data_IF_025362217482
#
_entry.id   IF_025362217482
#
_cell.length_a   1.000
_cell.length_b   1.000
_cell.length_c   1.000
_cell.angle_alpha   90.00
_cell.angle_beta   90.00
_cell.angle_gamma   90.00
#
_symmetry.space_group_name_H-M   'P 1'
#
loop_
_entity.id
_entity.type
_entity.pdbx_description
1 polymer ?
#
# COMPACT_ATOMS: atom_id res chain seq x y z
N UNK A 1 -45.66 -29.94 -62.03
CA UNK A 1 -45.25 -28.54 -61.73
C UNK A 1 -44.88 -28.61 -60.15
N UNK A 2 -43.23 -28.59 -59.60
CA UNK A 2 -43.65 -29.02 -58.07
C UNK A 2 -43.02 -27.12 -57.35
N UNK A 3 -43.60 -26.63 -56.99
CA UNK A 3 -43.29 -25.42 -56.42
C UNK A 3 -42.49 -25.56 -54.91
N UNK A 4 -41.19 -25.39 -55.28
CA UNK A 4 -40.38 -25.49 -54.05
C UNK A 4 -40.38 -23.40 -53.45
N UNK A 5 -41.24 -23.39 -52.29
CA UNK A 5 -40.99 -22.57 -51.51
C UNK A 5 -39.24 -22.51 -50.60
N UNK A 6 -38.46 -21.58 -51.33
CA UNK A 6 -37.61 -21.35 -50.31
C UNK A 6 -37.29 -20.15 -49.26
N UNK A 7 -37.90 -20.93 -48.32
CA UNK A 7 -37.80 -20.02 -46.69
C UNK A 7 -36.21 -19.30 -46.34
N UNK A 8 -36.20 -17.73 -47.01
CA UNK A 8 -35.13 -17.69 -46.33
C UNK A 8 -35.58 -17.08 -45.09
N UNK A 9 -34.53 -17.35 -44.25
CA UNK A 9 -34.27 -17.10 -42.89
C UNK A 9 -33.43 -15.83 -42.59
N UNK A 10 -34.15 -15.06 -41.93
CA UNK A 10 -33.31 -13.58 -41.86
C UNK A 10 -32.04 -13.66 -40.58
N UNK A 11 -30.99 -13.73 -40.36
CA UNK A 11 -29.77 -13.76 -40.04
C UNK A 11 -29.74 -12.52 -39.12
N UNK A 12 -30.03 -12.34 -38.05
CA UNK A 12 -30.18 -11.66 -37.09
C UNK A 12 -28.70 -11.45 -35.91
N UNK A 13 -28.07 -10.50 -37.00
CA UNK A 13 -26.85 -10.61 -36.45
C UNK A 13 -27.49 -9.81 -35.11
N UNK A 14 -26.71 -9.81 -33.76
CA UNK A 14 -26.91 -9.17 -32.89
C UNK A 14 -25.53 -8.76 -32.54
N UNK A 15 -25.48 -7.31 -32.08
CA UNK A 15 -24.16 -7.09 -31.86
C UNK A 15 -23.42 -7.31 -30.32
N UNK A 16 -22.54 -8.17 -30.67
CA UNK A 16 -21.95 -7.75 -29.30
C UNK A 16 -21.48 -6.89 -28.67
N UNK A 17 -22.25 -6.51 -27.81
CA UNK A 17 -21.56 -4.70 -26.99
C UNK A 17 -20.46 -5.42 -26.24
N UNK A 18 -19.27 -5.22 -26.70
CA UNK A 18 -17.31 -4.92 -26.00
C UNK A 18 -17.86 -4.11 -24.81
N UNK A 19 -18.18 -4.53 -23.51
CA UNK A 19 -18.18 -4.08 -22.72
C UNK A 19 -16.95 -3.46 -22.32
N UNK A 20 -16.23 -2.69 -22.62
CA UNK A 20 -14.68 -2.04 -21.94
C UNK A 20 -15.09 -1.50 -20.76
N UNK A 21 -14.55 -2.74 -20.03
CA UNK A 21 -13.95 -2.45 -18.82
C UNK A 21 -12.97 -1.13 -18.37
N UNK A 22 -13.71 -0.22 -18.90
CA UNK A 22 -13.18 1.04 -17.96
C UNK A 22 -12.02 0.84 -17.19
N UNK A 23 -10.76 0.74 -16.90
CA UNK A 23 -10.37 0.56 -15.43
C UNK A 23 -10.04 1.90 -15.19
N UNK A 24 -11.50 2.30 -14.02
CA UNK A 24 -10.86 3.10 -13.54
C UNK A 24 -9.69 3.19 -12.80
N UNK A 25 -8.73 4.52 -12.64
CA UNK A 25 -7.91 4.66 -12.32
C UNK A 25 -8.18 4.39 -10.87
N UNK A 26 -7.01 3.87 -10.14
CA UNK A 26 -7.21 3.95 -8.61
C UNK A 26 -6.79 4.95 -8.49
N UNK A 27 -8.32 5.77 -7.73
CA UNK A 27 -7.79 6.95 -7.45
C UNK A 27 -7.27 6.73 -5.90
N UNK A 28 -6.01 6.75 -5.61
CA UNK A 28 -5.42 6.90 -4.57
C UNK A 28 -6.40 7.82 -3.35
N UNK A 29 -7.02 7.43 -2.80
CA UNK A 29 -7.69 8.18 -1.76
C UNK A 29 -7.16 9.12 -0.80
N UNK A 30 -5.52 9.01 -0.75
CA UNK A 30 -4.55 9.62 0.03
C UNK A 30 -4.27 10.86 -1.23
N UNK A 31 -4.07 10.84 -2.30
CA UNK A 31 -3.29 11.97 -3.37
C UNK A 31 -4.25 13.24 -3.18
N UNK A 32 -5.38 13.57 -3.01
CA UNK A 32 -6.25 14.96 -3.87
C UNK A 32 -6.50 15.58 -2.37
N UNK A 33 -5.22 15.53 -1.51
CA UNK A 33 -5.41 16.79 -1.02
C UNK A 33 -4.67 17.67 -1.55
N UNK A 34 -5.15 18.92 -1.81
CA UNK A 34 -5.26 20.33 -2.57
C UNK A 34 -4.00 21.06 -1.81
N UNK A 35 -3.21 21.55 -2.50
CA UNK A 35 -2.15 22.66 -2.05
C UNK A 35 -2.12 23.35 -1.02
N UNK A 36 -3.58 23.59 -0.84
CA UNK A 36 -3.89 24.74 -0.18
C UNK A 36 -3.54 24.04 1.60
N UNK A 37 -3.56 22.75 2.10
CA UNK A 37 -3.74 22.51 3.54
C UNK A 37 -2.43 21.96 3.85
N UNK A 38 -1.54 22.79 3.42
CA UNK A 38 0.42 22.70 4.24
C UNK A 38 0.42 23.28 5.47
N UNK A 39 -0.55 23.93 5.73
CA UNK A 39 -0.82 24.95 6.92
C UNK A 39 -0.87 24.25 8.51
N UNK A 40 -1.67 22.62 7.71
CA UNK A 40 -1.75 22.18 9.20
C UNK A 40 -0.79 21.04 9.16
N UNK A 41 -0.74 20.54 10.46
CA UNK A 41 1.03 19.26 10.60
C UNK A 41 -0.22 18.47 10.94
N UNK A 42 -1.48 17.77 10.78
CA UNK A 42 -1.93 16.89 10.72
C UNK A 42 -1.82 15.98 9.37
N UNK A 43 -1.16 15.01 10.11
CA UNK A 43 -1.74 13.40 9.19
C UNK A 43 -3.01 12.97 8.41
N UNK A 44 -3.23 13.21 7.16
CA UNK A 44 -4.33 12.68 6.65
C UNK A 44 -4.69 11.12 6.61
N UNK A 45 -5.25 10.16 7.42
CA UNK A 45 -5.33 9.05 7.73
C UNK A 45 -6.09 8.26 6.60
N UNK A 46 -6.01 7.65 5.20
CA UNK A 46 -6.79 6.75 4.33
C UNK A 46 -7.02 5.39 4.53
N UNK A 47 -7.99 4.69 4.42
CA UNK A 47 -7.99 3.52 4.14
C UNK A 47 -6.91 2.91 3.18
N UNK A 48 -6.31 1.71 3.78
CA UNK A 48 -5.30 1.16 2.48
C UNK A 48 -5.68 0.40 1.31
N UNK A 49 -5.37 1.21 0.00
CA UNK A 49 -5.54 0.14 -0.89
C UNK A 49 -4.37 -0.98 -1.24
N UNK A 50 -3.58 -0.98 -0.61
CA UNK A 50 -2.61 -2.27 -0.52
C UNK A 50 -3.31 -3.60 -0.13
N UNK A 51 -2.81 -4.65 -1.19
CA UNK A 51 -4.18 -5.80 -0.98
C UNK A 51 -3.60 -6.75 0.35
N UNK A 52 -4.54 -7.28 0.68
CA UNK A 52 -3.94 -8.51 2.04
C UNK A 52 -2.87 -8.88 2.00
N UNK A 53 -2.70 -8.96 3.19
CA UNK A 53 -0.99 -9.07 3.34
C UNK A 53 -1.03 -11.35 3.84
N UNK A 54 -0.34 -12.10 2.79
CA UNK A 54 -0.72 -13.67 3.05
C UNK A 54 0.99 -13.89 4.09
N UNK A 55 1.93 -13.34 3.32
CA UNK A 55 2.93 -13.76 4.62
C UNK A 55 4.27 -12.35 4.47
N UNK A 56 4.54 -12.73 5.74
CA UNK A 56 5.93 -11.15 6.24
C UNK A 56 6.85 -12.05 6.46
N UNK A 57 8.18 -11.82 5.79
CA UNK A 57 9.73 -12.52 5.93
C UNK A 57 10.04 -11.03 6.67
N UNK A 58 10.82 -11.62 7.73
CA UNK A 58 12.10 -9.99 8.39
C UNK A 58 13.40 -10.25 8.17
N UNK A 59 13.61 -9.53 7.12
CA UNK A 59 15.48 -9.56 7.18
C UNK A 59 16.59 -9.01 8.13
N UNK A 60 15.75 -7.94 8.55
CA UNK A 60 16.90 -7.38 9.63
C UNK A 60 16.69 -5.81 9.89
N UNK A 61 17.18 -5.35 11.00
CA UNK A 61 17.17 -3.94 11.19
C UNK A 61 18.77 -3.36 11.01
N UNK A 62 18.70 -2.18 10.59
CA UNK A 62 19.50 -1.02 10.10
C UNK A 62 19.63 0.12 10.65
N UNK A 63 20.59 0.78 10.74
CA UNK A 63 20.53 2.34 10.86
C UNK A 63 21.64 2.88 11.49
N UNK A 64 21.65 3.96 11.02
CA UNK A 64 22.98 4.90 11.12
C UNK A 64 23.89 4.49 12.64
N UNK A 65 25.05 3.89 13.17
CA UNK A 65 24.89 3.81 14.18
C UNK A 65 25.78 4.86 15.07
N UNK A 66 25.91 6.37 13.68
CA UNK A 66 26.57 7.75 14.27
C UNK A 66 25.80 8.55 14.43
N UNK A 67 24.63 8.65 13.94
CA UNK A 67 23.49 9.17 14.46
C UNK A 67 23.69 9.45 16.18
N UNK A 68 22.97 10.53 16.30
CA UNK A 68 22.78 10.44 17.84
C UNK A 68 21.08 10.10 18.15
N UNK A 69 20.87 9.20 17.41
CA UNK A 69 19.08 8.72 17.60
C UNK A 69 19.37 7.29 18.58
N UNK A 70 18.12 7.32 18.77
CA UNK A 70 18.10 5.79 20.05
C UNK A 70 18.61 4.62 19.34
N UNK A 71 18.96 3.60 19.69
CA UNK A 71 19.93 3.02 19.79
C UNK A 71 19.05 1.89 18.89
N UNK A 72 19.38 2.09 17.52
CA UNK A 72 18.50 1.29 17.06
C UNK A 72 18.66 -0.09 16.70
N UNK A 73 19.68 -1.12 17.18
CA UNK A 73 19.79 -1.79 17.65
C UNK A 73 18.74 -2.97 18.86
N UNK A 74 17.57 -2.08 19.24
CA UNK A 74 16.98 -2.37 20.03
C UNK A 74 15.81 -2.86 19.12
N UNK A 75 15.33 -1.84 17.89
CA UNK A 75 14.28 -1.95 17.10
C UNK A 75 14.70 -3.19 16.24
N UNK A 76 13.77 -4.17 16.69
CA UNK A 76 13.91 -5.76 15.76
C UNK A 76 12.47 -6.01 16.15
N UNK A 77 11.92 -5.41 15.77
CA UNK A 77 10.02 -6.06 15.22
C UNK A 77 10.26 -7.62 14.57
N UNK A 78 9.12 -8.88 15.26
CA UNK A 78 9.44 -10.01 14.54
C UNK A 78 8.02 -9.76 13.45
N UNK A 79 7.82 -10.92 13.30
CA UNK A 79 6.76 -10.90 12.30
C UNK A 79 5.51 -11.19 12.14
N UNK A 80 5.37 -11.07 13.63
CA UNK A 80 3.85 -11.38 14.21
C UNK A 80 3.86 -9.68 14.84
N UNK A 81 4.63 -9.03 15.16
CA UNK A 81 4.60 -7.31 15.28
C UNK A 81 4.68 -6.83 14.17
N UNK A 82 4.73 -7.05 12.65
CA UNK A 82 5.40 -6.66 11.83
C UNK A 82 3.70 -6.52 11.14
N UNK A 83 3.18 -7.61 11.15
CA UNK A 83 1.85 -7.98 10.92
C UNK A 83 0.59 -7.16 11.71
N UNK A 84 0.89 -7.25 12.81
CA UNK A 84 -0.08 -6.43 14.13
C UNK A 84 -0.01 -4.71 13.10
N UNK A 85 1.06 -4.23 12.77
CA UNK A 85 1.42 -3.24 12.78
C UNK A 85 0.67 -2.50 11.23
N UNK A 86 0.81 -3.58 10.22
CA UNK A 86 0.05 -3.69 9.17
C UNK A 86 -1.66 -3.73 9.01
N UNK A 87 -2.18 -4.87 10.28
CA UNK A 87 -3.11 -4.77 10.69
C UNK A 87 -3.94 -3.30 11.16
N UNK A 88 -3.22 -2.30 12.01
CA UNK A 88 -3.54 -1.06 12.26
C UNK A 88 -3.35 0.23 11.85
N UNK A 89 -2.21 0.06 10.80
CA UNK A 89 -1.50 1.40 10.36
C UNK A 89 -2.43 1.58 9.23
N UNK A 90 -2.58 2.75 9.09
CA UNK A 90 -3.59 3.46 7.72
C UNK A 90 -2.70 3.98 6.44
N UNK A 91 -2.78 3.99 5.07
CA UNK A 91 -2.43 4.58 4.36
C UNK A 91 -2.37 6.28 4.65
N UNK A 92 -1.01 6.78 4.16
CA UNK A 92 -0.67 7.95 4.16
C UNK A 92 -0.55 9.15 2.84
N UNK A 93 -0.56 10.32 2.86
CA UNK A 93 0.11 10.65 1.33
C UNK A 93 1.65 10.33 0.69
N UNK A 94 2.29 10.42 0.32
CA UNK A 94 3.57 10.66 -0.10
C UNK A 94 3.83 12.25 0.42
N UNK A 95 3.20 12.82 0.63
CA UNK A 95 3.78 14.89 1.02
C UNK A 95 3.32 14.42 2.28
N UNK A 96 2.63 13.54 2.91
CA UNK A 96 2.33 14.05 4.55
C UNK A 96 3.79 12.79 4.98
N UNK A 97 4.05 11.90 4.54
CA UNK A 97 5.44 11.11 4.67
C UNK A 97 6.80 11.75 4.34
N UNK A 98 6.70 12.63 3.90
CA UNK A 98 8.16 13.63 3.31
C UNK A 98 7.86 14.72 4.31
N UNK A 99 6.62 15.10 4.44
CA UNK A 99 6.53 16.73 5.26
C UNK A 99 6.37 16.94 6.36
N UNK A 100 5.57 15.67 7.10
CA UNK A 100 4.81 15.47 8.63
C UNK A 100 5.32 14.74 9.02
N UNK A 101 5.96 13.91 8.91
CA UNK A 101 6.91 12.59 9.81
C UNK A 101 8.07 12.92 10.46
N UNK A 102 8.61 12.54 11.44
CA UNK A 102 10.13 12.91 11.71
C UNK A 102 10.60 11.72 11.16
N UNK A 103 11.80 12.13 10.38
CA UNK A 103 13.09 11.24 9.80
C UNK A 103 13.80 10.55 11.14
N UNK A 104 13.73 9.22 10.97
CA UNK A 104 14.55 8.42 11.74
C UNK A 104 15.18 7.77 10.85
N UNK A 105 16.90 7.35 11.45
CA UNK A 105 17.45 6.23 10.75
C UNK A 105 17.54 5.18 10.85
N UNK A 106 16.66 5.27 12.11
CA UNK A 106 16.63 3.31 12.15
C UNK A 106 15.05 2.61 11.27
N UNK A 107 15.84 1.46 10.77
CA UNK A 107 14.21 1.00 9.91
C UNK A 107 14.70 -1.08 10.19
N UNK A 108 13.77 -1.43 10.05
CA UNK A 108 13.24 -3.00 10.18
C UNK A 108 12.80 -3.10 8.78
N UNK A 109 13.28 -3.87 7.99
CA UNK A 109 12.98 -4.27 6.80
C UNK A 109 13.06 -5.57 6.54
N UNK A 110 11.98 -6.17 5.16
CA UNK A 110 12.05 -7.45 4.69
C UNK A 110 10.98 -7.30 3.70
N UNK A 111 10.55 -8.75 3.66
CA UNK A 111 9.64 -8.86 1.95
C UNK A 111 8.32 -9.40 2.56
N UNK A 112 7.44 -9.41 1.87
CA UNK A 112 6.26 -10.01 1.79
C UNK A 112 5.48 -10.59 0.54
N UNK A 113 4.72 -11.19 0.45
CA UNK A 113 3.65 -11.83 -0.28
C UNK A 113 2.34 -11.11 -0.28
N UNK A 114 1.52 -10.63 -1.40
CA UNK A 114 -0.15 -10.26 -0.50
C UNK A 114 -0.89 -11.30 -0.87
N UNK A 115 -2.31 -11.34 -1.15
CA UNK A 115 -2.97 -12.00 -1.03
C UNK A 115 -3.55 -12.15 -2.86
N UNK A 116 -3.30 -11.62 -3.78
CA UNK A 116 -3.16 -11.48 -4.80
C UNK A 116 -1.92 -11.73 -5.45
N UNK A 117 -0.93 -12.60 -5.05
CA UNK A 117 0.13 -13.03 -5.64
C UNK A 117 1.34 -11.87 -5.73
N UNK A 118 1.26 -10.77 -5.85
CA UNK A 118 1.84 -10.10 -5.80
C UNK A 118 3.68 -10.13 -4.58
N UNK A 119 4.88 -9.50 -4.79
CA UNK A 119 5.59 -9.67 -3.61
C UNK A 119 5.90 -8.31 -3.79
N UNK A 120 6.10 -7.60 -2.32
CA UNK A 120 6.27 -6.52 -1.93
C UNK A 120 7.44 -6.41 -1.06
N UNK A 121 8.15 -5.57 -0.78
CA UNK A 121 9.63 -5.18 0.02
C UNK A 121 9.22 -4.22 0.89
N UNK A 122 9.22 -4.19 2.13
CA UNK A 122 8.56 -3.32 3.37
C UNK A 122 9.83 -3.06 4.36
N UNK A 123 9.70 -1.83 4.90
CA UNK A 123 10.56 -0.88 5.79
C UNK A 123 9.62 0.08 6.72
N UNK A 124 9.88 -0.34 7.90
CA UNK A 124 9.12 0.14 8.90
C UNK A 124 10.35 0.30 10.29
N UNK A 125 9.91 2.13 10.35
CA UNK A 125 10.36 2.58 11.43
C UNK A 125 9.92 2.82 12.99
N UNK A 126 10.98 2.63 13.96
CA UNK A 126 10.67 3.35 15.30
C UNK A 126 9.23 4.27 15.66
N UNK A 127 8.97 5.24 14.49
CA UNK A 127 8.20 6.26 14.43
C UNK A 127 7.02 6.11 14.44
N UNK A 128 6.69 4.82 13.80
CA UNK A 128 5.10 4.11 13.51
C UNK A 128 5.01 4.40 11.93
N UNK A 129 5.96 4.68 11.35
CA UNK A 129 5.90 4.79 9.76
C UNK A 129 6.13 3.52 9.11
N UNK A 130 5.93 3.64 8.00
CA UNK A 130 6.22 2.47 7.05
C UNK A 130 6.13 2.37 5.42
N UNK A 131 7.21 1.83 4.67
CA UNK A 131 7.13 2.11 3.36
C UNK A 131 7.06 0.59 2.95
N UNK A 132 6.18 0.40 1.71
CA UNK A 132 5.43 -0.50 0.88
C UNK A 132 5.54 -0.60 -0.41
N UNK A 133 6.76 -1.48 -1.16
CA UNK A 133 7.11 -1.06 -2.54
C UNK A 133 7.06 -2.46 -3.13
N UNK A 134 6.07 -2.15 -4.08
CA UNK A 134 5.98 -3.77 -5.40
C UNK A 134 6.93 -3.37 -6.29
N UNK A 135 7.72 -4.05 -6.58
CA UNK A 135 8.68 -3.85 -8.14
C UNK A 135 8.38 -4.57 -8.90
N UNK A 136 7.31 -4.80 -8.85
CA UNK A 136 6.58 -5.93 -10.28
C UNK A 136 5.86 -4.56 -10.95
N UNK A 137 5.78 -4.28 -12.25
CA UNK A 137 5.35 -3.01 -13.26
C UNK A 137 3.89 -3.51 -13.07
N UNK A 138 3.13 -2.34 -12.95
CA UNK A 138 3.77 -0.98 -12.29
C UNK A 138 4.02 -0.73 -10.82
N UNK A 139 4.80 -0.33 -10.73
CA UNK A 139 5.68 0.06 -10.04
C UNK A 139 4.71 0.59 -8.94
N UNK A 140 4.50 0.19 -7.47
CA UNK A 140 3.60 0.73 -6.21
C UNK A 140 4.62 0.97 -5.36
N UNK A 141 4.41 2.47 -4.48
CA UNK A 141 5.00 2.68 -3.48
C UNK A 141 3.38 2.97 -2.12
N UNK A 142 3.53 2.35 -1.25
CA UNK A 142 2.43 2.62 -0.16
C UNK A 142 3.13 3.13 1.07
N UNK A 143 2.74 4.29 1.69
CA UNK A 143 2.84 5.19 2.70
C UNK A 143 2.27 4.68 3.71
N UNK A 144 2.64 4.34 5.06
CA UNK A 144 1.59 3.75 6.19
C UNK A 144 2.26 4.85 7.64
N UNK A 145 0.88 4.82 8.41
CA UNK A 145 1.28 5.93 9.51
C UNK A 145 0.51 5.19 10.55
N UNK A 146 1.28 4.70 11.94
CA UNK A 146 0.11 4.15 12.56
C UNK A 146 -0.43 4.77 13.93
N UNK A 147 -1.03 5.87 14.44
CA UNK A 147 -1.40 6.95 15.15
C UNK A 147 -2.07 6.38 16.54
N UNK A 148 -2.31 5.24 16.34
CA UNK A 148 -3.07 4.01 17.73
C UNK A 148 -1.64 3.76 18.73
N UNK A 149 -2.16 3.79 19.74
CA UNK A 149 -1.11 3.52 21.14
C UNK A 149 -0.85 1.78 20.45
N UNK A 150 -1.70 0.85 20.18
CA UNK A 150 -1.33 -0.66 19.97
C UNK A 150 -0.69 -1.12 18.47
N UNK A 151 -0.32 -0.37 18.02
CA UNK A 151 0.45 -0.47 16.54
C UNK A 151 1.75 -1.50 16.42
N UNK A 152 1.38 -2.45 17.47
CA UNK A 152 2.23 -3.38 17.61
C UNK A 152 3.79 -3.01 18.61
N UNK A 153 4.34 -2.17 18.42
CA UNK A 153 5.33 -1.47 19.57
C UNK A 153 5.29 -0.36 19.90
N UNK A 154 5.82 0.24 21.20
CA UNK A 154 5.44 1.72 22.09
C UNK A 154 5.95 2.46 21.04
N UNK A 155 5.67 3.99 21.09
CA UNK A 155 6.25 5.17 20.20
C UNK A 155 7.42 5.29 20.71
N UNK A 156 7.94 5.41 19.70
CA UNK A 156 9.79 5.42 20.18
C UNK A 156 9.87 7.38 20.23
N UNK A 157 10.51 7.62 21.55
CA UNK A 157 10.45 9.13 22.15
C UNK A 157 12.03 9.16 22.49
#
# INVERSE_FOLDING_TARGET
MNFKWLVCLPFILTPSALSLAQEMPVHDACVDILEEDFADDTITLCPSSLPPIKTIHVEGSSGDAKAQEPDCNTFRPDAATVRRYFSKAQQISDQDWMHKLTWITCEASGSMTLQDGRKARWGLSPNRSALVSIEEKPYQKFFFFCSKADCGFPPFW
#
